data_IF_550266745803
#
_entry.id   IF_550266745803
#
_cell.length_a   1.000
_cell.length_b   1.000
_cell.length_c   1.000
_cell.angle_alpha   90.00
_cell.angle_beta   90.00
_cell.angle_gamma   90.00
#
_symmetry.space_group_name_H-M   'P 1'
#
loop_
_entity.id
_entity.type
_entity.pdbx_description
1 polymer ?
#
# COMPACT_ATOMS: atom_id res chain seq x y z
N UNK A 1 -67.94 32.96 -4.54
CA UNK A 1 -68.55 32.24 -3.14
C UNK A 1 -68.29 31.07 -3.59
N UNK A 2 -68.36 29.93 -2.65
CA UNK A 2 -67.00 28.97 -2.63
C UNK A 2 -67.48 27.72 -2.92
N UNK A 3 -66.41 26.89 -3.20
CA UNK A 3 -65.52 26.38 -2.54
C UNK A 3 -64.14 25.11 -3.35
N UNK A 4 -62.96 25.59 -3.74
CA UNK A 4 -61.82 24.45 -3.54
C UNK A 4 -61.81 23.96 -2.12
N UNK A 5 -61.14 22.67 -1.53
CA UNK A 5 -59.74 22.05 -2.25
C UNK A 5 -59.84 20.96 -2.35
N UNK A 6 -58.71 20.70 -3.22
CA UNK A 6 -57.91 19.30 -3.47
C UNK A 6 -57.93 18.18 -2.58
N UNK A 7 -57.41 16.99 -3.46
CA UNK A 7 -57.54 15.38 -3.10
C UNK A 7 -57.04 14.54 -4.05
N UNK A 8 -56.70 14.65 -5.00
CA UNK A 8 -56.39 14.01 -6.12
C UNK A 8 -54.52 13.84 -6.70
N UNK A 9 -53.80 13.79 -5.74
CA UNK A 9 -52.53 13.57 -5.79
C UNK A 9 -52.35 12.55 -4.92
N UNK A 10 -53.46 11.29 -5.19
CA UNK A 10 -52.89 9.67 -4.85
C UNK A 10 -52.79 9.09 -6.31
N UNK A 11 -52.58 7.85 -7.02
CA UNK A 11 -52.22 7.04 -7.92
C UNK A 11 -51.79 7.86 -8.55
N UNK A 12 -50.11 8.32 -9.44
CA UNK A 12 -49.93 7.68 -10.74
C UNK A 12 -48.30 8.23 -10.42
N UNK A 13 -47.59 7.05 -11.03
CA UNK A 13 -46.11 7.15 -10.67
C UNK A 13 -45.18 6.55 -9.52
N UNK A 14 -45.53 5.20 -8.96
CA UNK A 14 -44.75 4.37 -8.54
C UNK A 14 -44.04 4.17 -9.42
N UNK A 15 -42.71 4.55 -9.26
CA UNK A 15 -41.63 3.71 -9.75
C UNK A 15 -40.24 4.12 -9.30
N UNK A 16 -39.83 5.11 -8.07
CA UNK A 16 -39.01 4.74 -7.68
C UNK A 16 -37.81 4.34 -7.93
N UNK A 17 -36.94 3.79 -8.58
CA UNK A 17 -36.01 2.46 -8.46
C UNK A 17 -35.35 2.67 -7.24
N UNK A 18 -35.68 1.53 -6.44
CA UNK A 18 -34.40 0.98 -5.40
C UNK A 18 -33.03 0.79 -6.12
N UNK A 19 -32.54 1.47 -6.61
CA UNK A 19 -30.97 0.89 -7.21
C UNK A 19 -30.34 1.50 -6.04
N UNK A 20 -30.23 0.17 -5.01
CA UNK A 20 -29.14 0.05 -4.14
C UNK A 20 -28.38 -0.86 -4.62
N UNK A 21 -27.22 -0.05 -5.53
CA UNK A 21 -26.10 -0.65 -5.94
C UNK A 21 -24.94 -1.10 -4.42
N UNK A 22 -24.97 -2.24 -4.33
CA UNK A 22 -23.72 -2.62 -3.90
C UNK A 22 -22.58 -2.10 -4.11
N UNK A 23 -21.68 -1.64 -3.55
CA UNK A 23 -20.75 -1.33 -3.70
C UNK A 23 -19.86 -2.36 -3.34
N UNK A 24 -19.45 -3.51 -4.67
CA UNK A 24 -19.03 -4.11 -4.92
C UNK A 24 -17.80 -3.85 -4.31
N UNK A 25 -17.05 -4.20 -3.23
CA UNK A 25 -15.62 -3.85 -2.73
C UNK A 25 -15.10 -4.76 -3.51
N UNK A 26 -14.51 -4.37 -4.80
CA UNK A 26 -13.28 -5.09 -5.49
C UNK A 26 -12.49 -5.31 -4.57
N UNK A 27 -12.14 -6.64 -4.51
CA UNK A 27 -11.23 -7.41 -3.73
C UNK A 27 -9.66 -7.00 -4.35
N UNK A 28 -8.98 -5.69 -3.92
CA UNK A 28 -7.82 -5.34 -4.79
C UNK A 28 -6.62 -6.70 -4.19
N UNK A 29 -6.71 -7.28 -5.03
CA UNK A 29 -5.38 -8.17 -5.04
C UNK A 29 -4.00 -7.22 -4.76
N UNK A 30 -3.54 -7.34 -3.38
CA UNK A 30 -2.88 -6.81 -2.92
C UNK A 30 -1.43 -7.45 -2.70
N UNK A 31 -0.30 -7.55 -3.37
CA UNK A 31 0.90 -7.81 -3.10
C UNK A 31 1.49 -7.37 -1.96
N UNK A 32 2.14 -8.06 -0.97
CA UNK A 32 2.43 -8.37 0.45
C UNK A 32 0.83 -8.38 1.16
N UNK A 33 0.56 -10.21 0.92
CA UNK A 33 -1.04 -10.07 1.37
C UNK A 33 -1.48 -9.37 2.53
N UNK A 34 -2.69 -8.93 2.30
CA UNK A 34 -3.39 -8.37 3.72
C UNK A 34 -3.80 -9.19 4.32
N UNK A 35 -3.74 -9.52 5.13
CA UNK A 35 -4.42 -10.62 5.97
C UNK A 35 -5.84 -10.37 7.38
N UNK A 36 -5.20 -9.49 7.84
CA UNK A 36 -6.58 -8.36 8.53
C UNK A 36 -6.01 -7.02 8.80
N UNK A 37 -6.95 -6.30 9.95
CA UNK A 37 -6.83 -5.18 10.13
C UNK A 37 -7.44 -5.05 11.72
N UNK A 38 -6.70 -4.27 12.51
CA UNK A 38 -6.29 -3.89 13.78
C UNK A 38 -5.81 -5.31 14.86
N UNK A 39 -5.07 -6.23 14.49
CA UNK A 39 -4.66 -6.92 14.26
C UNK A 39 -3.58 -6.83 16.12
N UNK A 40 -3.82 -6.93 16.92
CA UNK A 40 -2.64 -8.08 18.09
C UNK A 40 -1.78 -8.76 18.09
N UNK A 41 -1.33 -9.42 19.56
CA UNK A 41 -1.07 -10.86 19.67
C UNK A 41 -0.54 -11.00 18.71
N UNK A 42 -0.01 -11.02 17.89
CA UNK A 42 0.44 -11.35 16.65
C UNK A 42 1.80 -12.37 16.86
N UNK A 43 1.31 -13.50 16.53
CA UNK A 43 2.80 -14.32 16.66
C UNK A 43 2.79 -15.22 15.24
N UNK A 44 3.90 -15.27 14.35
CA UNK A 44 4.60 -16.15 13.14
C UNK A 44 5.19 -17.36 13.30
N UNK A 45 4.81 -17.98 12.79
CA UNK A 45 6.00 -19.55 13.15
C UNK A 45 5.63 -20.00 11.49
N UNK A 46 6.79 -20.47 11.46
CA UNK A 46 7.12 -21.61 10.34
C UNK A 46 7.05 -22.39 10.28
N UNK A 47 6.70 -23.53 9.58
CA UNK A 47 6.89 -25.56 10.02
C UNK A 47 8.03 -25.71 8.76
N UNK A 48 8.61 -26.95 9.20
CA UNK A 48 9.63 -27.58 8.25
C UNK A 48 9.09 -27.84 6.69
N UNK A 49 7.55 -27.49 6.67
CA UNK A 49 7.00 -27.96 5.53
C UNK A 49 6.91 -26.61 4.50
N UNK A 50 7.63 -25.25 5.11
CA UNK A 50 7.57 -23.97 4.42
C UNK A 50 6.27 -23.49 4.54
N UNK A 51 5.37 -23.76 4.96
CA UNK A 51 3.89 -22.97 5.36
C UNK A 51 4.01 -22.59 6.28
N UNK A 52 3.50 -20.75 6.72
CA UNK A 52 3.68 -20.15 7.88
C UNK A 52 1.89 -20.63 8.18
N UNK A 53 2.04 -20.60 9.79
CA UNK A 53 1.54 -20.19 11.09
C UNK A 53 1.10 -18.60 11.52
N UNK A 54 -0.05 -17.93 11.06
CA UNK A 54 0.13 -16.66 11.54
C UNK A 54 -1.14 -16.51 12.50
N UNK A 55 -0.87 -16.50 13.66
CA UNK A 55 -1.84 -16.52 14.51
C UNK A 55 -1.95 -14.57 15.28
N UNK A 56 -2.80 -14.44 15.51
CA UNK A 56 -3.41 -13.30 16.43
C UNK A 56 -4.90 -12.67 16.33
N UNK A 57 -5.15 -11.78 17.35
CA UNK A 57 -6.42 -11.60 17.73
C UNK A 57 -7.28 -10.34 16.94
N UNK A 58 -8.35 -10.08 16.73
CA UNK A 58 -9.42 -9.33 16.03
C UNK A 58 -10.32 -9.52 16.22
N UNK A 59 -11.18 -8.21 15.99
CA UNK A 59 -12.79 -8.25 16.25
C UNK A 59 -13.45 -9.08 17.23
N UNK A 60 -12.26 -9.54 18.42
CA UNK A 60 -12.80 -10.04 19.67
C UNK A 60 -12.73 -11.99 19.42
N UNK A 61 -12.06 -12.12 18.70
CA UNK A 61 -11.34 -13.44 18.45
C UNK A 61 -9.89 -13.71 18.27
N UNK A 62 -9.58 -14.82 18.39
CA UNK A 62 -8.29 -15.75 17.54
C UNK A 62 -8.41 -15.98 16.17
N UNK A 63 -7.74 -15.71 15.15
CA UNK A 63 -7.59 -16.21 14.26
C UNK A 63 -6.19 -17.11 14.05
N UNK A 64 -6.50 -18.53 13.25
CA UNK A 64 -5.29 -18.65 13.11
C UNK A 64 -5.14 -19.12 11.68
N UNK A 65 -4.25 -18.52 10.95
CA UNK A 65 -4.12 -18.41 9.33
C UNK A 65 -2.63 -19.28 9.12
N UNK A 66 -3.00 -20.42 8.22
CA UNK A 66 -1.95 -20.81 7.39
C UNK A 66 -1.95 -20.49 6.11
N UNK A 67 -0.75 -19.81 6.03
CA UNK A 67 -0.35 -19.51 4.27
C UNK A 67 0.49 -20.42 3.90
N UNK A 68 0.32 -19.97 2.42
CA UNK A 68 1.56 -21.13 1.65
C UNK A 68 1.52 -20.59 0.03
N UNK A 69 2.45 -21.05 -1.14
CA UNK A 69 2.34 -21.50 -2.01
C UNK A 69 2.56 -20.38 -3.13
N UNK A 70 3.49 -19.32 -1.95
CA UNK A 70 3.82 -18.00 -2.77
C UNK A 70 4.93 -17.90 -2.15
N UNK A 71 5.90 -16.85 -2.72
CA UNK A 71 7.81 -16.63 -2.41
C UNK A 71 7.71 -15.10 -3.28
N UNK A 72 8.22 -14.53 -2.95
CA UNK A 72 8.78 -13.17 -4.42
C UNK A 72 7.95 -12.87 -5.23
N UNK A 73 8.15 -12.00 -6.47
CA UNK A 73 7.30 -11.34 -7.24
C UNK A 73 7.91 -11.79 -8.64
N UNK A 74 6.80 -12.07 -10.02
CA UNK A 74 7.06 -11.77 -11.20
C UNK A 74 6.99 -10.78 -11.45
N UNK A 75 7.75 -10.12 -12.76
CA UNK A 75 8.06 -9.24 -13.17
C UNK A 75 6.34 -8.82 -14.03
N UNK A 76 6.23 -7.33 -14.18
CA UNK A 76 4.89 -6.99 -14.52
C UNK A 76 4.62 -7.69 -15.82
N UNK A 77 3.17 -8.44 -16.10
CA UNK A 77 2.69 -8.76 -17.15
C UNK A 77 1.28 -9.06 -17.35
N UNK A 78 0.93 -9.07 -18.73
CA UNK A 78 -0.78 -8.94 -18.77
C UNK A 78 -1.37 -10.41 -19.13
N UNK A 79 -0.02 -11.13 -18.86
CA UNK A 79 -0.19 -12.89 -19.41
C UNK A 79 -0.97 -13.49 -18.06
N UNK A 80 -0.70 -13.39 -17.30
CA UNK A 80 -0.85 -13.92 -16.29
C UNK A 80 -1.22 -12.89 -14.31
N UNK A 81 -1.63 -13.47 -13.87
CA UNK A 81 -2.05 -13.14 -12.38
C UNK A 81 -0.68 -12.63 -11.29
N UNK A 82 -0.47 -11.89 -10.73
CA UNK A 82 1.04 -11.76 -9.87
C UNK A 82 0.43 -12.99 -8.60
N UNK A 83 2.07 -13.21 -7.97
CA UNK A 83 2.32 -14.11 -7.12
C UNK A 83 1.61 -13.84 -5.94
N UNK A 84 0.67 -15.10 -5.16
CA UNK A 84 -0.63 -14.51 -4.11
C UNK A 84 -0.62 -15.78 -3.32
N UNK A 85 -0.59 -15.96 -1.76
CA UNK A 85 -0.86 -16.95 -1.02
C UNK A 85 -2.19 -17.93 -1.13
N UNK A 86 -1.92 -19.00 -0.78
CA UNK A 86 -2.85 -19.97 -0.68
C UNK A 86 -3.30 -19.73 0.85
N UNK A 87 -4.63 -19.47 1.44
CA UNK A 87 -4.76 -18.79 2.84
C UNK A 87 -6.03 -20.11 3.51
N UNK A 88 -5.63 -20.36 4.38
CA UNK A 88 -6.62 -21.11 5.58
C UNK A 88 -7.19 -19.95 6.56
N UNK A 89 -7.94 -19.50 6.84
CA UNK A 89 -8.47 -18.91 7.86
C UNK A 89 -8.41 -19.67 8.97
N UNK A 90 -8.59 -20.76 8.82
CA UNK A 90 -9.58 -22.33 9.89
C UNK A 90 -8.63 -22.64 10.71
N UNK A 91 -6.94 -22.84 10.27
CA UNK A 91 -6.18 -22.98 11.23
C UNK A 91 -6.10 -24.61 10.54
N UNK A 92 -6.31 -24.68 9.37
CA UNK A 92 -6.03 -26.14 8.86
C UNK A 92 -6.67 -26.86 8.10
N UNK A 93 -8.44 -26.67 8.64
CA UNK A 93 -9.50 -27.17 8.66
C UNK A 93 -10.08 -27.26 7.32
N UNK A 94 -10.18 -25.98 6.63
CA UNK A 94 -10.78 -26.13 5.17
C UNK A 94 -9.82 -26.84 4.37
N UNK A 95 -8.31 -27.06 4.72
CA UNK A 95 -7.44 -27.42 3.66
C UNK A 95 -7.29 -29.04 4.11
N UNK A 96 -6.84 -29.34 5.40
CA UNK A 96 -6.65 -30.58 5.54
C UNK A 96 -8.04 -31.58 6.71
N UNK A 97 -9.02 -30.94 6.94
CA UNK A 97 -10.09 -31.47 7.10
C UNK A 97 -9.59 -31.87 9.03
N UNK A 98 -8.30 -31.39 9.24
CA UNK A 98 -8.32 -30.87 11.09
C UNK A 98 -7.35 -29.82 11.47
N UNK A 99 -7.13 -29.32 12.71
CA UNK A 99 -6.88 -28.30 13.16
C UNK A 99 -5.46 -28.34 13.32
N UNK A 100 -4.81 -28.10 12.19
CA UNK A 100 -3.07 -27.97 12.12
C UNK A 100 -2.56 -26.95 13.15
N UNK A 101 -3.37 -26.10 13.15
CA UNK A 101 -2.73 -24.77 14.19
C UNK A 101 -2.41 -25.43 15.79
N UNK A 102 -2.65 -26.32 16.03
CA UNK A 102 -3.08 -26.92 17.72
C UNK A 102 -1.38 -27.46 17.88
N UNK A 103 -0.98 -28.07 16.58
CA UNK A 103 0.16 -28.97 16.66
C UNK A 103 0.91 -28.55 15.61
N UNK A 104 1.25 -27.28 15.11
CA UNK A 104 2.08 -26.69 14.74
C UNK A 104 3.25 -26.21 15.53
N UNK A 105 4.57 -26.80 15.11
CA UNK A 105 5.88 -26.65 15.11
C UNK A 105 6.14 -25.89 14.45
N UNK A 106 6.74 -24.51 15.16
CA UNK A 106 7.76 -23.71 14.69
C UNK A 106 9.17 -24.10 14.51
N UNK A 107 9.89 -23.96 12.99
CA UNK A 107 11.22 -24.44 12.89
C UNK A 107 11.93 -23.19 12.57
N UNK A 108 11.57 -21.88 12.41
CA UNK A 108 11.85 -20.36 11.79
C UNK A 108 12.77 -20.52 13.03
N UNK A 109 14.15 -19.59 12.32
CA UNK A 109 15.09 -19.35 13.18
C UNK A 109 15.31 -17.74 12.96
N UNK A 110 15.62 -17.10 14.51
CA UNK A 110 15.98 -15.26 14.32
C UNK A 110 15.58 -14.68 12.55
N UNK A 111 14.97 -13.59 12.65
CA UNK A 111 15.45 -13.16 11.31
C UNK A 111 16.52 -12.62 11.11
N UNK A 112 17.18 -13.02 9.78
CA UNK A 112 18.45 -12.52 9.92
C UNK A 112 18.56 -11.73 8.35
N UNK A 113 17.24 -10.80 7.81
CA UNK A 113 17.48 -10.45 6.49
C UNK A 113 17.84 -8.91 6.37
N UNK A 114 17.57 -8.23 5.56
CA UNK A 114 17.76 -6.45 6.31
C UNK A 114 16.87 -6.11 6.92
N UNK A 115 16.63 -4.88 7.67
CA UNK A 115 16.10 -4.14 8.33
C UNK A 115 14.68 -3.75 7.52
N UNK A 116 13.19 -4.02 8.20
CA UNK A 116 11.98 -4.04 7.61
C UNK A 116 11.29 -2.62 8.83
N UNK A 117 10.69 -1.89 7.73
CA UNK A 117 10.35 -1.25 8.70
C UNK A 117 8.87 -1.15 9.20
N UNK A 118 7.75 -0.72 9.77
CA UNK A 118 6.75 -1.35 9.69
C UNK A 118 6.69 -2.86 10.20
N UNK A 119 7.83 -3.73 11.06
CA UNK A 119 7.79 -4.67 11.61
C UNK A 119 7.33 -5.08 12.92
N UNK A 120 6.00 -6.30 12.79
CA UNK A 120 5.76 -6.81 13.49
C UNK A 120 6.29 -7.86 14.18
N UNK A 121 6.30 -8.94 13.15
CA UNK A 121 7.86 -9.77 13.75
C UNK A 121 8.01 -10.37 12.15
N UNK A 122 9.20 -11.49 12.06
CA UNK A 122 9.73 -11.49 11.21
C UNK A 122 10.80 -13.01 11.33
N UNK A 123 11.09 -13.86 10.74
CA UNK A 123 12.06 -15.11 11.06
C UNK A 123 12.04 -15.70 9.92
N UNK A 124 13.59 -16.66 9.43
CA UNK A 124 14.36 -17.15 8.37
C UNK A 124 13.92 -18.54 8.35
N UNK A 125 13.14 -18.75 7.49
CA UNK A 125 12.71 -20.66 7.28
C UNK A 125 14.25 -21.33 7.13
N UNK A 126 13.95 -22.69 7.04
CA UNK A 126 14.86 -23.60 7.49
C UNK A 126 15.48 -23.59 5.91
N UNK A 127 14.74 -23.24 4.66
CA UNK A 127 15.20 -23.17 3.32
C UNK A 127 16.09 -22.03 3.49
N UNK A 128 15.83 -20.99 4.29
CA UNK A 128 17.04 -20.01 4.04
C UNK A 128 15.87 -18.57 3.69
N UNK A 129 14.73 -18.65 3.07
CA UNK A 129 13.87 -17.71 2.56
C UNK A 129 13.61 -17.24 3.92
N UNK A 130 12.51 -15.95 3.88
CA UNK A 130 12.22 -14.96 4.77
C UNK A 130 10.80 -14.74 4.78
N UNK A 131 10.02 -14.78 6.03
CA UNK A 131 8.62 -14.67 5.87
C UNK A 131 8.73 -13.33 6.95
N UNK A 132 7.76 -12.32 6.85
CA UNK A 132 7.68 -11.45 7.88
C UNK A 132 5.87 -10.56 7.92
N UNK A 133 5.74 -9.84 8.95
CA UNK A 133 4.32 -9.65 8.86
C UNK A 133 4.75 -8.22 9.55
N UNK A 134 4.05 -6.75 8.73
CA UNK A 134 4.28 -5.45 8.95
C UNK A 134 3.08 -4.99 8.90
N UNK A 135 3.19 -3.73 9.67
CA UNK A 135 1.65 -3.51 10.11
C UNK A 135 1.88 -1.85 9.97
N UNK A 136 1.05 -1.00 9.35
CA UNK A 136 0.67 0.52 9.22
C UNK A 136 -0.39 1.23 8.25
N UNK A 137 -0.90 2.09 8.78
CA UNK A 137 -1.84 2.75 8.00
C UNK A 137 -2.11 3.05 6.99
N UNK A 138 -2.75 2.40 5.52
CA UNK A 138 -2.60 2.34 4.14
C UNK A 138 -3.76 3.02 3.93
N UNK A 139 -4.89 3.34 5.00
CA UNK A 139 -6.41 3.60 4.17
C UNK A 139 -6.48 5.16 4.43
N UNK A 140 -5.45 5.65 5.21
CA UNK A 140 -5.45 7.57 5.21
C UNK A 140 -5.65 8.30 4.56
N UNK A 141 -6.67 9.03 4.54
CA UNK A 141 -7.26 10.00 3.22
C UNK A 141 -6.37 11.19 3.04
N UNK A 142 -6.64 11.43 1.80
CA UNK A 142 -5.22 12.40 1.47
C UNK A 142 -5.34 13.81 2.10
N UNK A 143 -4.36 14.52 1.82
CA UNK A 143 -3.91 15.97 1.87
C UNK A 143 -4.34 16.46 3.14
N UNK A 144 -3.75 15.63 4.48
CA UNK A 144 -4.43 15.69 5.89
C UNK A 144 -5.53 15.45 6.29
N UNK A 145 -6.62 15.36 5.69
CA UNK A 145 -8.44 15.12 5.85
C UNK A 145 -8.20 14.02 7.51
N UNK A 146 -9.28 14.09 8.11
CA UNK A 146 -9.73 13.28 8.92
C UNK A 146 -9.95 11.76 9.12
N UNK A 147 -9.43 10.99 9.17
CA UNK A 147 -9.75 9.58 8.79
C UNK A 147 -10.62 9.35 9.50
N UNK A 148 -11.67 8.69 9.24
CA UNK A 148 -12.98 7.33 9.50
C UNK A 148 -12.28 6.77 10.30
N UNK A 149 -12.78 5.90 11.11
CA UNK A 149 -12.59 4.93 11.64
C UNK A 149 -12.12 3.34 11.17
N UNK A 150 -13.33 3.57 9.55
CA UNK A 150 -12.86 2.25 8.63
C UNK A 150 -11.39 3.01 8.11
N UNK A 151 -11.08 4.33 7.88
CA UNK A 151 -9.70 4.65 7.16
C UNK A 151 -8.54 4.60 7.73
N UNK A 152 -8.52 4.82 9.11
CA UNK A 152 -7.69 4.79 10.69
C UNK A 152 -7.55 3.62 10.99
N UNK A 153 -7.41 2.10 10.20
CA UNK A 153 -7.24 0.75 10.71
C UNK A 153 -5.64 0.23 10.39
N UNK A 154 -4.86 -0.10 10.92
CA UNK A 154 -4.11 -1.02 10.80
C UNK A 154 -3.85 -2.05 10.01
N UNK A 155 -3.23 -1.94 8.60
CA UNK A 155 -3.54 -3.23 7.98
C UNK A 155 -2.46 -4.27 8.20
N UNK A 156 -2.46 -5.39 8.80
CA UNK A 156 -1.88 -6.72 9.03
C UNK A 156 -1.48 -7.16 7.49
N UNK A 157 -0.07 -7.61 7.29
CA UNK A 157 0.29 -7.71 5.73
C UNK A 157 1.66 -8.87 6.02
N UNK A 158 1.26 -10.05 5.25
CA UNK A 158 1.83 -11.03 5.16
C UNK A 158 3.01 -11.16 4.03
N UNK A 159 4.54 -11.40 4.07
CA UNK A 159 5.53 -11.24 3.03
C UNK A 159 6.52 -13.01 3.81
N UNK A 160 6.37 -13.25 2.12
CA UNK A 160 7.51 -14.27 1.88
C UNK A 160 8.37 -14.07 0.74
N UNK A 161 10.07 -13.78 1.02
CA UNK A 161 10.79 -14.15 -0.25
C UNK A 161 12.14 -14.46 0.36
N UNK A 162 12.97 -14.59 -0.67
CA UNK A 162 14.53 -14.67 -1.28
C UNK A 162 15.25 -13.66 -1.74
N UNK A 163 15.99 -13.81 -1.48
CA UNK A 163 17.11 -12.30 -1.96
C UNK A 163 16.99 -11.49 -1.88
N UNK A 164 17.15 -10.48 -2.52
CA UNK A 164 16.74 -8.59 -2.52
C UNK A 164 15.47 -8.37 -2.30
N UNK A 165 15.45 -7.13 -1.71
CA UNK A 165 14.07 -6.55 -1.52
C UNK A 165 13.85 -5.78 -2.87
N UNK A 166 12.63 -4.94 -2.86
CA UNK A 166 12.19 -3.99 -3.73
C UNK A 166 12.83 -3.21 -3.50
N UNK A 167 13.00 -2.09 -4.02
CA UNK A 167 13.99 -1.07 -3.92
C UNK A 167 13.50 0.01 -4.59
N UNK A 168 12.63 1.20 -3.18
CA UNK A 168 11.89 2.32 -3.78
C UNK A 168 13.49 3.45 -3.31
N UNK A 169 13.43 4.01 -4.90
CA UNK A 169 14.49 4.92 -4.60
C UNK A 169 13.51 6.54 -3.98
N UNK A 170 13.82 7.37 -3.61
CA UNK A 170 13.37 8.82 -3.98
C UNK A 170 14.44 9.84 -3.52
N UNK A 171 14.40 10.68 -4.63
CA UNK A 171 14.89 12.29 -4.79
C UNK A 171 14.12 13.02 -4.19
N UNK A 172 14.70 14.11 -4.07
CA UNK A 172 14.03 15.74 -4.21
C UNK A 172 14.53 16.58 -4.88
N UNK A 173 13.79 17.76 -5.27
CA UNK A 173 13.74 19.13 -5.44
C UNK A 173 12.69 19.99 -5.23
N UNK A 174 12.88 21.13 -6.05
CA UNK A 174 11.89 22.14 -6.38
C UNK A 174 11.26 22.59 -7.53
N UNK A 175 10.06 22.21 -7.28
CA UNK A 175 9.39 22.73 -8.95
C UNK A 175 8.98 24.53 -8.35
N UNK A 176 8.79 24.63 -9.99
CA UNK A 176 9.34 26.44 -10.02
C UNK A 176 9.66 27.13 -8.97
N UNK A 177 10.90 27.01 -8.32
CA UNK A 177 11.48 27.03 -6.97
C UNK A 177 11.15 27.47 -6.03
N UNK A 178 9.84 26.76 -5.91
CA UNK A 178 9.39 26.78 -4.55
C UNK A 178 8.26 26.14 -4.08
N UNK A 179 8.28 25.22 -4.77
CA UNK A 179 7.30 24.20 -4.53
C UNK A 179 8.46 22.77 -4.32
N UNK A 180 8.31 22.25 -2.59
CA UNK A 180 8.82 20.73 -2.87
C UNK A 180 8.68 19.64 -3.72
N UNK A 181 9.30 18.96 -4.27
CA UNK A 181 9.39 17.59 -5.39
C UNK A 181 9.52 16.81 -5.07
N UNK A 182 8.78 15.72 -5.25
CA UNK A 182 9.70 14.56 -4.99
C UNK A 182 9.47 13.75 -6.37
N UNK A 183 10.93 13.15 -6.59
CA UNK A 183 10.37 12.05 -7.70
C UNK A 183 11.46 10.41 -7.55
N UNK A 184 10.95 9.96 -7.82
CA UNK A 184 11.83 8.12 -7.85
C UNK A 184 11.44 7.44 -9.00
N UNK A 185 11.95 5.95 -8.27
CA UNK A 185 11.05 4.77 -8.90
C UNK A 185 11.14 3.59 -7.95
N UNK A 186 10.33 2.56 -8.89
CA UNK A 186 10.05 1.22 -7.62
C UNK A 186 10.54 0.24 -8.71
N UNK A 187 11.54 -0.15 -8.20
CA UNK A 187 12.06 -1.63 -8.54
C UNK A 187 12.09 -2.83 -7.83
N UNK A 188 12.15 -4.00 -9.08
CA UNK A 188 12.25 -5.51 -8.07
C UNK A 188 13.32 -6.22 -9.39
N UNK A 189 14.16 -6.70 -8.54
CA UNK A 189 15.23 -7.29 -9.07
C UNK A 189 15.88 -6.58 -10.66
N UNK A 190 15.71 -5.19 -10.41
CA UNK A 190 16.31 -4.12 -11.68
C UNK A 190 15.35 -3.82 -12.62
N UNK A 191 13.88 -4.41 -12.24
CA UNK A 191 12.97 -4.31 -13.29
C UNK A 191 11.75 -3.16 -12.93
N UNK A 192 11.20 -2.18 -13.35
CA UNK A 192 10.19 -1.47 -12.95
C UNK A 192 8.88 -2.44 -12.60
N UNK A 193 8.07 -1.92 -11.17
CA UNK A 193 7.05 -2.45 -11.00
C UNK A 193 6.04 -1.72 -11.04
N UNK A 194 5.25 -2.32 -11.71
CA UNK A 194 4.26 -1.33 -12.54
C UNK A 194 2.80 -1.99 -12.78
N UNK A 195 1.53 -1.63 -12.64
CA UNK A 195 0.40 -1.69 -13.33
C UNK A 195 -0.08 -1.69 -14.56
N UNK A 196 -1.11 -2.34 -15.15
CA UNK A 196 -1.71 -2.38 -16.16
C UNK A 196 -3.03 -1.21 -16.33
N UNK A 197 -3.86 -1.38 -15.11
CA UNK A 197 -5.11 -0.82 -15.17
C UNK A 197 -6.04 -0.21 -13.96
N UNK A 198 -6.14 0.87 -14.10
CA UNK A 198 -6.46 1.27 -12.69
C UNK A 198 -8.02 2.42 -12.68
N UNK A 199 -8.38 2.35 -11.72
CA UNK A 199 -9.82 3.47 -11.62
C UNK A 199 -9.50 5.29 -12.08
N UNK A 200 -10.24 5.93 -12.71
CA UNK A 200 -10.32 7.26 -12.90
C UNK A 200 -9.82 7.92 -11.53
N UNK A 201 -9.87 7.38 -9.90
CA UNK A 201 -9.27 7.98 -8.70
C UNK A 201 -8.22 7.23 -8.74
N UNK A 202 -6.92 6.30 -9.44
CA UNK A 202 -6.20 5.96 -9.59
C UNK A 202 -5.85 4.62 -8.37
N UNK A 203 -6.92 3.99 -8.28
CA UNK A 203 -6.76 2.72 -7.41
C UNK A 203 -6.37 1.45 -8.59
N UNK A 204 -5.32 0.65 -7.99
CA UNK A 204 -5.31 -0.41 -9.14
C UNK A 204 -6.42 -1.13 -9.44
N UNK A 205 -6.55 -1.82 -10.42
CA UNK A 205 -7.85 -2.85 -10.50
C UNK A 205 -6.88 -4.09 -11.43
N UNK A 206 -6.02 -4.54 -11.34
CA UNK A 206 -5.28 -5.36 -11.42
C UNK A 206 -4.09 -6.08 -9.96
N UNK A 207 -3.32 -7.08 -10.27
CA UNK A 207 -2.69 -7.77 -9.27
C UNK A 207 -1.38 -6.96 -9.49
N UNK A 208 -1.25 -6.08 -10.18
CA UNK A 208 0.60 -5.90 -10.14
C UNK A 208 0.57 -4.22 -9.70
N UNK A 209 -0.52 -3.54 -10.00
CA UNK A 209 -0.32 -1.82 -9.55
C UNK A 209 -0.31 -1.84 -8.05
N UNK A 210 0.10 -0.46 -7.94
CA UNK A 210 0.16 -0.08 -6.48
C UNK A 210 0.51 0.64 -6.63
N UNK A 211 -0.09 1.65 -4.78
CA UNK A 211 0.15 3.30 -4.87
C UNK A 211 1.31 3.47 -4.17
N UNK A 212 2.11 4.65 -4.46
CA UNK A 212 3.10 4.75 -3.58
C UNK A 212 2.67 6.01 -2.59
N UNK A 213 2.61 6.15 -0.95
CA UNK A 213 1.99 7.03 -0.10
C UNK A 213 2.63 7.13 0.50
N UNK A 214 2.45 8.53 0.46
CA UNK A 214 3.28 9.69 1.05
C UNK A 214 2.90 10.46 2.10
N UNK A 215 3.60 10.50 3.11
CA UNK A 215 2.95 11.02 4.24
C UNK A 215 4.09 12.09 4.90
N UNK A 216 3.56 13.44 5.29
CA UNK A 216 4.45 14.71 5.73
C UNK A 216 4.47 14.60 6.89
N UNK A 217 5.53 15.22 7.74
CA UNK A 217 5.33 15.27 9.28
C UNK A 217 5.60 17.39 9.39
N UNK A 218 4.80 17.05 10.40
CA UNK A 218 4.69 18.94 10.94
C UNK A 218 4.27 19.84 9.74
N UNK A 219 3.39 19.69 9.09
CA UNK A 219 3.22 20.20 7.89
C UNK A 219 1.75 21.35 8.01
N UNK A 220 1.40 21.92 7.46
CA UNK A 220 0.15 23.10 7.35
C UNK A 220 -1.30 22.04 7.84
N UNK A 221 -1.04 20.70 7.48
CA UNK A 221 -2.17 19.70 7.77
C UNK A 221 -2.22 19.21 9.71
N UNK A 222 -0.97 20.17 10.24
CA UNK A 222 -0.47 19.77 11.18
C UNK A 222 0.11 18.79 12.08
N UNK A 223 -0.06 18.53 13.26
CA UNK A 223 1.42 17.87 14.02
C UNK A 223 1.31 16.37 13.82
N UNK A 224 2.44 16.02 13.94
CA UNK A 224 2.62 14.81 13.36
C UNK A 224 2.85 14.24 11.98
N UNK A 225 2.79 12.98 11.67
CA UNK A 225 2.92 12.28 10.80
C UNK A 225 1.15 12.21 9.77
N UNK A 226 1.03 12.76 8.50
CA UNK A 226 -0.08 13.25 7.77
C UNK A 226 0.10 12.97 6.53
N UNK A 227 -1.00 11.93 6.00
CA UNK A 227 -0.99 11.48 4.65
C UNK A 227 -0.72 12.92 3.36
N UNK A 228 -0.27 12.96 3.06
CA UNK A 228 -0.11 13.92 1.72
C UNK A 228 -1.05 13.14 0.88
N UNK A 229 -0.11 12.05 -0.11
CA UNK A 229 -0.96 11.68 -1.19
C UNK A 229 -0.42 10.26 -1.41
N UNK A 230 -1.49 9.55 -2.06
CA UNK A 230 -1.14 8.62 -2.61
C UNK A 230 -1.94 8.00 -4.12
N UNK A 231 -0.41 7.47 -5.02
CA UNK A 231 -0.41 7.88 -6.29
C UNK A 231 0.58 6.66 -6.97
N UNK A 232 0.13 6.06 -8.12
CA UNK A 232 1.00 5.31 -9.12
C UNK A 232 1.97 5.31 -9.05
N UNK A 233 2.99 4.61 -9.30
CA UNK A 233 3.97 4.88 -10.43
C UNK A 233 3.65 4.39 -11.83
N UNK A 234 4.37 4.94 -12.29
CA UNK A 234 4.26 4.95 -14.31
C UNK A 234 4.92 3.64 -14.76
N UNK A 235 3.50 3.30 -15.70
CA UNK A 235 3.38 1.93 -16.94
C UNK A 235 4.84 1.95 -17.63
N UNK A 236 5.66 0.86 -17.38
CA UNK A 236 6.55 0.59 -18.21
C UNK A 236 8.10 1.20 -17.65
N UNK A 237 7.70 2.24 -17.01
CA UNK A 237 9.09 2.80 -16.22
C UNK A 237 8.88 2.48 -14.53
N UNK A 238 8.07 2.31 -13.69
CA UNK A 238 7.99 2.37 -12.71
C UNK A 238 8.49 3.87 -12.11
N UNK A 239 8.69 4.71 -12.30
CA UNK A 239 9.06 6.20 -12.35
C UNK A 239 7.89 6.68 -11.72
N UNK A 240 7.91 8.16 -10.54
CA UNK A 240 7.17 8.61 -10.36
C UNK A 240 7.84 10.49 -9.82
N UNK A 241 6.59 11.28 -10.05
CA UNK A 241 6.91 12.56 -9.59
C UNK A 241 5.85 12.91 -8.86
N UNK A 242 5.98 13.62 -7.97
CA UNK A 242 4.88 14.59 -7.17
C UNK A 242 5.27 16.10 -6.60
N UNK A 243 4.98 16.94 -6.59
CA UNK A 243 4.82 18.29 -6.17
C UNK A 243 3.98 18.45 -4.66
N UNK A 244 4.42 19.02 -3.96
CA UNK A 244 3.51 19.57 -3.18
C UNK A 244 3.11 21.21 -3.50
N UNK A 245 1.66 21.04 -4.00
CA UNK A 245 0.74 22.27 -4.51
C UNK A 245 -0.51 22.26 -3.59
N UNK A 246 -1.19 23.28 -3.73
CA UNK A 246 -2.53 23.37 -2.99
C UNK A 246 -3.33 22.06 -4.00
N UNK A 247 -4.12 21.77 -3.11
CA UNK A 247 -5.34 20.93 -3.83
C UNK A 247 -6.59 21.01 -3.48
N UNK A 248 -7.04 22.12 -4.56
CA UNK A 248 -8.81 22.62 -3.84
C UNK A 248 -8.70 23.41 -2.55
N UNK A 249 -9.16 23.68 -2.14
CA UNK A 249 -8.95 24.57 -0.23
C UNK A 249 -8.14 24.01 0.59
N UNK A 250 -6.87 23.16 0.35
CA UNK A 250 -6.44 22.08 0.82
C UNK A 250 -5.10 22.98 0.96
N UNK A 251 -4.12 23.61 2.23
CA UNK A 251 -2.90 24.18 1.99
C UNK A 251 -2.13 23.19 1.16
N UNK A 252 -0.97 23.93 0.70
CA UNK A 252 0.53 22.93 0.40
C UNK A 252 1.06 22.31 1.19
N UNK A 253 1.32 20.79 1.54
CA UNK A 253 1.51 19.91 2.39
C UNK A 253 2.70 19.33 3.03
N UNK A 254 3.57 20.13 2.29
CA UNK A 254 5.30 20.38 2.55
C UNK A 254 5.55 20.90 4.24
N UNK A 255 6.46 20.01 4.57
CA UNK A 255 6.50 20.10 6.11
C UNK A 255 7.70 19.48 6.26
N UNK A 256 8.19 19.26 7.44
CA UNK A 256 9.63 18.85 8.03
C UNK A 256 10.49 17.89 7.26
N UNK A 257 9.71 16.46 7.57
CA UNK A 257 10.10 15.54 7.19
C UNK A 257 8.89 14.73 6.00
N UNK A 258 9.60 13.99 5.18
CA UNK A 258 8.69 13.05 4.52
C UNK A 258 9.23 11.51 4.70
N UNK A 259 7.80 10.71 4.66
CA UNK A 259 7.95 9.10 4.36
C UNK A 259 7.29 9.00 3.55
N UNK A 260 7.61 7.70 2.94
CA UNK A 260 7.14 6.78 1.27
C UNK A 260 6.75 5.89 2.06
N UNK A 261 5.46 4.94 2.00
CA UNK A 261 5.54 3.49 2.23
C UNK A 261 5.17 3.10 0.65
N UNK A 262 5.59 1.86 -0.04
CA UNK A 262 4.72 1.23 -1.18
C UNK A 262 4.25 -0.12 -0.45
N UNK A 263 3.46 -0.72 -1.04
CA UNK A 263 3.35 -2.14 -0.93
C UNK A 263 4.02 -2.82 -1.77
N UNK A 264 5.17 -4.02 -1.58
CA UNK A 264 5.49 -5.01 -2.05
C UNK A 264 5.09 -5.75 -3.21
N UNK A 265 5.91 -5.78 -4.26
CA UNK A 265 5.27 -6.45 -5.45
C UNK A 265 4.68 -8.10 -5.18
N UNK A 266 4.37 -9.30 -5.67
CA UNK A 266 3.80 -10.71 -5.12
C UNK A 266 3.66 -10.70 -3.82
N UNK A 267 4.77 -11.42 -2.80
CA UNK A 267 4.26 -11.48 -1.54
C UNK A 267 5.73 -10.90 -1.05
N UNK A 268 6.55 -9.77 -1.43
CA UNK A 268 7.40 -9.12 -0.67
C UNK A 268 7.56 -8.35 0.17
N UNK A 269 7.94 -7.79 0.83
CA UNK A 269 8.00 -7.12 2.30
C UNK A 269 7.56 -5.30 1.87
N UNK A 270 6.74 -4.51 2.33
CA UNK A 270 6.65 -3.08 1.83
C UNK A 270 7.74 -2.60 2.10
N UNK A 271 7.71 -1.76 1.16
CA UNK A 271 9.47 -0.81 1.27
C UNK A 271 9.02 0.38 1.86
N UNK A 272 9.95 1.16 2.51
CA UNK A 272 9.34 2.48 3.48
C UNK A 272 10.99 3.33 3.32
N UNK A 273 10.78 4.29 2.82
CA UNK A 273 11.55 5.53 2.70
C UNK A 273 11.52 6.85 3.67
N UNK A 274 12.15 7.37 3.81
CA UNK A 274 12.24 8.53 4.67
C UNK A 274 13.35 9.82 4.48
N UNK A 275 13.45 11.02 4.73
CA UNK A 275 14.05 11.65 4.77
C UNK A 275 13.47 12.80 5.56
N UNK A 276 14.40 14.34 5.63
CA UNK A 276 13.98 15.53 5.95
C UNK A 276 13.73 16.30 4.60
N UNK A 277 12.81 17.12 4.83
CA UNK A 277 12.67 17.79 3.64
C UNK A 277 13.96 19.17 3.19
N UNK A 278 13.80 19.30 2.37
CA UNK A 278 14.92 20.06 2.04
C UNK A 278 15.00 21.62 2.49
N UNK A 279 13.44 21.91 3.44
CA UNK A 279 13.45 23.47 3.58
C UNK A 279 13.67 24.65 2.63
N UNK A 280 14.21 25.89 2.88
CA UNK A 280 14.20 26.92 1.92
C UNK A 280 14.85 26.70 0.86
N UNK A 281 14.72 27.29 -0.03
CA UNK A 281 15.15 27.03 -1.80
C UNK A 281 16.69 27.11 -1.58
N UNK A 282 17.30 26.23 -2.18
CA UNK A 282 18.78 26.34 -2.77
C UNK A 282 18.97 26.19 -4.23
N UNK A 283 19.16 27.19 -4.87
CA UNK A 283 19.26 26.73 -6.12
C UNK A 283 20.56 26.05 -6.70
N UNK A 284 21.97 25.76 -5.74
CA UNK A 284 22.89 25.42 -6.58
C UNK A 284 22.29 23.47 -6.44
N UNK A 285 21.91 23.17 -5.27
CA UNK A 285 21.21 21.87 -5.06
C UNK A 285 20.11 21.61 -6.42
N UNK A 286 19.12 22.49 -6.13
CA UNK A 286 17.40 22.55 -7.85
C UNK A 286 18.42 22.63 -8.62
N UNK A 287 19.43 23.04 -9.66
CA UNK A 287 20.20 23.07 -10.65
C UNK A 287 20.51 21.45 -10.82
N UNK A 288 21.73 21.01 -9.64
CA UNK A 288 22.15 19.77 -9.84
C UNK A 288 21.17 18.68 -10.19
N UNK A 289 20.05 18.74 -9.16
CA UNK A 289 18.61 17.91 -9.06
C UNK A 289 18.27 17.49 -10.70
N UNK A 290 18.27 19.62 -11.20
CA UNK A 290 17.49 19.01 -12.51
C UNK A 290 18.01 18.35 -13.26
N UNK A 291 19.59 18.56 -13.63
CA UNK A 291 20.18 17.90 -14.69
C UNK A 291 20.10 15.87 -14.27
N UNK A 292 20.03 15.65 -13.51
CA UNK A 292 20.07 14.53 -12.80
C UNK A 292 18.03 13.98 -13.22
N UNK A 293 17.70 14.94 -13.02
CA UNK A 293 16.19 14.32 -13.41
C UNK A 293 15.67 14.46 -14.76
N UNK A 294 16.89 15.04 -15.27
CA UNK A 294 16.95 14.90 -17.41
C UNK A 294 16.61 13.87 -17.77
N UNK A 295 18.22 13.17 -16.79
CA UNK A 295 18.61 12.00 -17.26
C UNK A 295 17.67 10.65 -17.20
N UNK A 296 17.48 11.00 -15.25
CA UNK A 296 16.18 10.03 -15.00
C UNK A 296 15.52 9.87 -15.63
N UNK A 297 14.36 10.85 -16.23
CA UNK A 297 13.02 10.64 -16.83
C UNK A 297 13.35 10.18 -17.93
N UNK A 298 14.61 10.30 -18.56
CA UNK A 298 14.72 9.42 -20.31
C UNK A 298 13.56 8.13 -20.47
N UNK A 299 13.09 8.17 -21.51
CA UNK A 299 11.85 7.16 -21.83
C UNK A 299 10.37 7.55 -20.94
N UNK A 300 10.27 8.52 -20.22
CA UNK A 300 9.35 8.68 -19.18
C UNK A 300 8.58 9.55 -19.54
N UNK A 301 7.14 9.03 -20.28
CA UNK A 301 5.99 10.58 -21.14
C UNK A 301 5.79 11.23 -19.85
N UNK A 302 5.33 10.80 -18.29
CA UNK A 302 4.16 11.52 -17.59
C UNK A 302 5.32 12.57 -16.61
N UNK A 303 5.77 12.06 -16.25
CA UNK A 303 6.84 12.86 -15.39
C UNK A 303 8.23 14.06 -16.65
N UNK A 304 8.27 15.39 -16.22
CA UNK A 304 8.82 16.40 -16.94
C UNK A 304 9.90 16.96 -15.98
N UNK A 305 11.11 17.33 -16.22
CA UNK A 305 11.94 17.57 -15.25
C UNK A 305 11.51 19.76 -14.90
N UNK A 306 11.76 19.62 -13.77
CA UNK A 306 10.79 21.08 -13.27
C UNK A 306 11.71 22.04 -12.79
#
# INVERSE_FOLDING_TARGET
>A
MPSDPRGHHLLLRLAALSALAAAVFASTASASELIDRNAANVKLQVGASGQALLSYEARGKRWNVLAWGAENAIAPTTARPQVAFKLDYSGGYGTYKRDVWKTFRNSCRPYSGSELQWLVTACTAADGSHWAVQAWQRMLPNYGLVPTAKQAVWELRLSHWSGELPQLTVKQNWAYRSFEHLFGSFTYQGRPVHGFRTTSTGQPLDTFGRNLYVDTYDSAYGKGWKRENSFLVHKDTGKFCYGFYTHGARPVGAGARYRATIIGPGVTPDVYWESDSLGAYDRDFDLRMHEEQKSFYAGDGLCKAV
#
